data_IF_787276537935
#
_entry.id   IF_787276537935
#
_cell.length_a   1.000
_cell.length_b   1.000
_cell.length_c   1.000
_cell.angle_alpha   90.00
_cell.angle_beta   90.00
_cell.angle_gamma   90.00
#
_symmetry.space_group_name_H-M   'P 1'
#
loop_
_entity.id
_entity.type
_entity.pdbx_description
1 polymer ?
#
# COMPACT_ATOMS: atom_id res chain seq x y z
N UNK A 1 -0.80 13.15 7.34
CA UNK A 1 0.94 12.21 6.91
C UNK A 1 0.07 11.79 5.33
N UNK A 2 1.19 12.26 4.39
CA UNK A 2 0.57 11.97 3.42
C UNK A 2 1.19 10.58 2.72
N UNK A 3 0.47 9.67 2.53
CA UNK A 3 0.41 7.95 2.41
C UNK A 3 0.52 7.73 0.89
N UNK A 4 1.46 7.32 0.13
CA UNK A 4 1.36 6.58 -1.07
C UNK A 4 0.94 5.37 -0.92
N UNK A 5 0.35 4.79 -1.90
CA UNK A 5 0.12 3.17 -2.01
C UNK A 5 0.15 2.86 -3.66
N UNK A 6 0.89 1.92 -3.72
CA UNK A 6 1.07 1.23 -5.06
C UNK A 6 0.23 -0.59 -5.32
N UNK A 7 -0.96 0.06 -6.12
CA UNK A 7 -1.39 -1.01 -6.04
C UNK A 7 -3.08 -1.10 -5.57
N UNK A 8 -3.64 -1.47 -6.11
CA UNK A 8 -5.60 -1.40 -6.18
C UNK A 8 -6.04 -2.60 -6.12
N UNK A 9 -5.52 -3.51 -5.29
CA UNK A 9 -5.79 -4.71 -5.06
C UNK A 9 -6.57 -5.02 -3.59
N UNK A 10 -6.95 -6.11 -3.11
CA UNK A 10 -7.46 -6.52 -1.80
C UNK A 10 -6.93 -5.81 -0.67
N UNK A 11 -5.50 -5.58 -0.61
CA UNK A 11 -4.19 -5.13 0.42
C UNK A 11 -4.33 -3.75 -0.04
N UNK A 12 -4.22 -3.36 -1.09
CA UNK A 12 -3.74 -1.66 -1.19
C UNK A 12 -5.20 -1.15 -1.12
N UNK A 13 -5.55 -1.41 -1.73
CA UNK A 13 -7.38 -0.31 -1.43
C UNK A 13 -7.98 -0.86 -0.42
N UNK A 14 -8.02 -1.76 0.45
CA UNK A 14 -7.87 -1.87 1.94
C UNK A 14 -7.48 -1.03 2.91
N UNK A 15 -6.33 -0.79 2.70
CA UNK A 15 -5.44 0.13 3.45
C UNK A 15 -5.54 1.59 3.14
N UNK A 16 -6.15 1.83 1.88
CA UNK A 16 -6.06 3.21 0.89
C UNK A 16 -7.82 4.06 1.47
N UNK A 17 -8.35 2.98 1.71
CA UNK A 17 -9.69 3.16 2.38
C UNK A 17 -9.53 3.71 3.55
N UNK A 18 -9.31 2.41 4.70
CA UNK A 18 -8.54 2.81 5.79
C UNK A 18 -8.19 3.82 6.21
N UNK A 19 -6.72 4.27 5.29
CA UNK A 19 -5.85 5.41 6.33
C UNK A 19 -6.48 6.87 6.08
N UNK A 20 -7.15 6.65 4.77
CA UNK A 20 -7.93 8.20 3.92
C UNK A 20 -8.94 8.75 4.97
N UNK A 21 -9.39 8.84 6.48
CA UNK A 21 -10.07 8.36 6.89
C UNK A 21 -9.40 9.38 8.06
N UNK A 22 -8.05 9.51 8.02
CA UNK A 22 -6.83 10.59 9.03
C UNK A 22 -6.23 11.11 8.16
N UNK A 23 -5.81 10.78 7.15
CA UNK A 23 -4.69 11.18 6.06
C UNK A 23 -4.69 11.26 4.32
N UNK A 24 -3.67 12.07 4.36
CA UNK A 24 -3.82 12.17 2.83
C UNK A 24 -3.18 10.89 2.16
N UNK A 25 -3.63 10.63 0.92
CA UNK A 25 -3.84 9.07 0.80
C UNK A 25 -3.82 9.20 -0.67
N UNK A 26 -2.91 8.38 -1.47
CA UNK A 26 -2.92 8.69 -3.11
C UNK A 26 -2.36 7.52 -3.57
N UNK A 27 -3.45 6.65 -4.28
CA UNK A 27 -3.25 5.12 -4.66
C UNK A 27 -2.78 4.81 -5.78
N UNK A 28 -1.94 4.98 -6.21
CA UNK A 28 -1.55 4.50 -7.86
C UNK A 28 -1.64 3.14 -8.24
N UNK A 29 -1.64 3.24 -9.25
CA UNK A 29 -2.26 1.56 -9.62
C UNK A 29 -2.28 1.91 -11.59
N UNK A 30 -1.90 1.12 -12.58
CA UNK A 30 -1.60 0.85 -13.50
C UNK A 30 -2.79 1.16 -14.72
N UNK A 31 -4.00 0.52 -13.97
CA UNK A 31 -5.03 0.01 -14.84
C UNK A 31 -6.09 1.68 -14.37
N UNK A 32 -6.08 2.28 -15.99
CA UNK A 32 -6.95 3.47 -15.89
C UNK A 32 -8.77 3.52 -15.23
N UNK A 33 -9.09 2.77 -15.68
CA UNK A 33 -10.72 2.30 -15.09
C UNK A 33 -10.27 2.35 -13.61
N UNK A 34 -9.57 1.21 -12.85
CA UNK A 34 -9.39 1.10 -11.41
C UNK A 34 -9.35 2.81 -10.73
N UNK A 35 -8.55 3.63 -11.68
CA UNK A 35 -8.26 5.26 -11.13
C UNK A 35 -9.49 6.30 -11.27
N UNK A 36 -10.17 5.88 -12.03
CA UNK A 36 -11.58 6.15 -12.35
C UNK A 36 -12.10 5.95 -11.45
N UNK A 37 -12.88 4.64 -11.35
CA UNK A 37 -13.70 4.21 -10.61
C UNK A 37 -13.79 4.50 -8.69
N UNK A 38 -12.42 4.34 -8.38
CA UNK A 38 -11.91 4.99 -7.27
C UNK A 38 -12.43 6.78 -7.36
N UNK A 39 -11.68 7.04 -7.96
CA UNK A 39 -11.67 9.15 -7.66
C UNK A 39 -13.27 9.06 -7.95
N UNK A 40 -14.64 7.73 -8.32
CA UNK A 40 -15.80 8.23 -8.07
C UNK A 40 -16.25 7.79 -6.91
N UNK A 41 -15.64 7.12 -6.05
CA UNK A 41 -16.12 6.41 -5.17
C UNK A 41 -16.79 5.19 -5.66
N UNK A 42 -16.54 4.03 -6.57
CA UNK A 42 -16.78 3.38 -6.68
C UNK A 42 -15.45 1.97 -6.70
N UNK A 43 -15.83 1.01 -5.87
CA UNK A 43 -14.95 -0.24 -5.60
C UNK A 43 -14.35 -0.77 -6.78
N UNK A 44 -13.73 -1.10 -7.32
CA UNK A 44 -12.94 -2.12 -8.58
C UNK A 44 -13.06 -3.60 -8.53
N UNK A 45 -13.05 -3.25 -7.01
CA UNK A 45 -12.82 -5.17 -6.69
C UNK A 45 -14.39 -5.35 -5.49
N UNK A 46 -14.79 -6.36 -5.29
CA UNK A 46 -15.67 -6.70 -4.25
C UNK A 46 -14.91 -6.98 -2.65
N UNK A 47 -15.58 -5.82 -2.34
CA UNK A 47 -15.36 -6.02 -1.08
C UNK A 47 -16.40 -4.81 0.19
N UNK A 48 -17.15 -5.49 0.47
CA UNK A 48 -18.80 -4.93 0.97
C UNK A 48 -18.21 -3.76 1.72
N UNK A 49 -17.40 -3.70 2.45
CA UNK A 49 -17.05 -3.05 3.56
C UNK A 49 -16.44 -1.68 3.33
N UNK A 50 -15.65 -1.44 1.81
CA UNK A 50 -14.86 -0.90 0.63
C UNK A 50 -16.18 -0.12 0.25
N UNK A 51 -16.92 -0.79 -0.64
CA UNK A 51 -18.26 -0.70 -1.25
C UNK A 51 -18.96 0.57 -0.47
N UNK A 52 -18.99 -0.15 0.93
CA UNK A 52 -20.05 0.76 1.90
C UNK A 52 -19.07 1.94 2.32
N UNK A 53 -17.99 2.59 2.73
CA UNK A 53 -16.98 3.46 2.79
C UNK A 53 -17.18 4.01 1.92
N UNK A 54 -17.16 4.14 0.55
CA UNK A 54 -17.36 4.76 -0.81
C UNK A 54 -18.25 5.32 -0.56
N UNK A 55 -19.86 4.33 -0.88
CA UNK A 55 -21.12 5.14 -0.63
C UNK A 55 -21.30 6.04 0.54
N UNK A 56 -20.52 6.06 1.32
CA UNK A 56 -20.81 6.49 2.84
C UNK A 56 -20.32 8.35 2.25
N UNK A 57 -19.22 8.00 1.56
CA UNK A 57 -18.09 8.97 1.59
C UNK A 57 -19.15 10.02 0.33
N UNK A 58 -19.52 9.11 -0.83
CA UNK A 58 -20.45 9.85 -1.70
C UNK A 58 -21.28 10.70 -1.47
N UNK A 59 -22.24 10.18 -0.03
CA UNK A 59 -23.26 10.53 0.17
C UNK A 59 -22.94 11.92 1.21
N UNK A 60 -21.32 12.17 1.37
CA UNK A 60 -20.90 13.26 2.51
C UNK A 60 -20.97 12.88 4.12
N UNK A 61 -21.50 11.54 3.94
CA UNK A 61 -21.21 10.78 5.70
C UNK A 61 -20.34 10.17 6.38
N UNK A 62 -19.42 10.11 5.51
CA UNK A 62 -17.93 10.02 5.50
C UNK A 62 -16.74 10.93 4.94
N UNK A 63 -16.08 11.22 5.90
CA UNK A 63 -14.61 11.78 4.97
C UNK A 63 -13.33 11.17 4.54
N UNK A 64 -13.10 10.84 3.24
CA UNK A 64 -12.12 9.83 2.71
C UNK A 64 -11.58 10.77 2.23
N UNK A 65 -10.00 11.31 2.60
CA UNK A 65 -9.05 12.35 1.78
C UNK A 65 -8.31 11.06 1.15
N UNK A 66 -9.14 10.77 -0.29
CA UNK A 66 -8.38 9.32 -0.79
C UNK A 66 -8.16 9.94 -2.78
N UNK A 67 -6.95 9.75 -3.32
CA UNK A 67 -7.11 10.20 -4.98
C UNK A 67 -6.32 8.93 -5.35
N UNK A 68 -6.80 9.09 -6.48
CA UNK A 68 -6.18 7.52 -7.20
C UNK A 68 -5.50 8.67 -8.37
N UNK A 69 -4.41 7.49 -9.09
CA UNK A 69 -3.67 8.33 -10.00
C UNK A 69 -2.87 7.25 -10.88
N UNK A 70 -2.60 7.75 -12.14
CA UNK A 70 -1.52 6.82 -12.97
C UNK A 70 -0.17 7.25 -12.74
N UNK A 71 0.35 8.15 -11.79
CA UNK A 71 0.94 9.51 -12.26
C UNK A 71 2.22 9.24 -10.75
N UNK A 72 3.23 8.09 -10.64
CA UNK A 72 3.81 7.70 -9.93
C UNK A 72 4.32 9.22 -8.99
N UNK A 73 5.16 9.88 -9.92
CA UNK A 73 5.36 11.44 -9.32
C UNK A 73 4.77 11.62 -8.66
N UNK A 74 3.44 11.82 -8.65
CA UNK A 74 1.89 12.69 -8.01
C UNK A 74 1.99 11.93 -6.84
N UNK A 75 2.04 10.31 -7.16
CA UNK A 75 1.87 9.80 -5.78
C UNK A 75 3.11 9.88 -4.85
N UNK A 76 4.30 10.09 -5.14
CA UNK A 76 5.37 9.26 -4.36
C UNK A 76 5.99 10.80 -3.93
N UNK A 77 5.88 11.92 -4.52
CA UNK A 77 6.46 13.44 -3.70
C UNK A 77 6.21 13.71 -2.99
N UNK A 78 6.76 13.41 -2.06
CA UNK A 78 6.85 14.25 -0.50
C UNK A 78 5.78 13.68 0.19
N UNK A 79 6.29 12.42 -0.27
CA UNK A 79 5.18 11.03 0.41
C UNK A 79 6.39 10.83 2.20
N UNK A 80 5.45 10.76 2.98
CA UNK A 80 6.23 10.05 4.05
C UNK A 80 5.96 8.52 4.06
N UNK A 81 5.24 7.93 3.45
CA UNK A 81 5.63 6.34 3.27
C UNK A 81 4.41 6.00 1.54
N UNK A 82 5.50 4.85 1.47
CA UNK A 82 4.80 4.07 0.29
C UNK A 82 4.73 2.95 0.44
N UNK A 83 3.95 2.71 0.62
CA UNK A 83 3.08 1.17 1.05
C UNK A 83 2.99 0.28 -0.51
N UNK A 84 3.75 -1.01 -0.53
CA UNK A 84 3.87 -1.37 -2.00
C UNK A 84 3.31 -2.57 -1.83
N UNK A 85 2.06 -2.46 -2.65
CA UNK A 85 1.28 -3.54 -2.61
C UNK A 85 1.21 -4.03 -4.07
N UNK A 86 1.87 -3.90 -4.97
CA UNK A 86 1.60 -4.82 -6.21
C UNK A 86 1.81 -6.67 -6.39
N UNK A 87 1.35 -6.95 -6.89
CA UNK A 87 1.03 -8.73 -7.59
C UNK A 87 2.35 -9.13 -7.37
N UNK A 88 2.82 -10.06 -6.99
CA UNK A 88 3.75 -11.12 -6.87
C UNK A 88 3.28 -12.59 -7.66
N UNK A 89 3.79 -12.77 -8.50
CA UNK A 89 3.83 -14.20 -8.65
C UNK A 89 4.91 -15.12 -8.67
N UNK A 90 4.04 -16.45 -8.51
CA UNK A 90 5.27 -17.52 -7.89
C UNK A 90 4.70 -18.64 -9.48
N UNK A 91 6.18 -18.88 -9.73
CA UNK A 91 6.70 -19.64 -11.07
C UNK A 91 6.60 -21.08 -10.42
N UNK A 92 5.91 -22.19 -10.03
CA UNK A 92 5.96 -23.38 -9.59
C UNK A 92 6.90 -24.19 -10.73
N UNK A 93 7.45 -23.65 -11.38
CA UNK A 93 8.32 -24.74 -12.47
C UNK A 93 9.70 -24.00 -12.32
N UNK A 94 10.01 -23.03 -11.87
CA UNK A 94 10.83 -22.37 -11.90
C UNK A 94 11.69 -22.13 -10.35
N UNK A 95 10.27 -22.50 -9.34
CA UNK A 95 10.54 -21.85 -8.06
C UNK A 95 11.26 -20.15 -7.71
N UNK A 96 10.76 -19.89 -8.29
CA UNK A 96 11.06 -18.33 -8.40
C UNK A 96 9.54 -17.00 -8.29
N UNK A 97 9.91 -16.35 -7.75
CA UNK A 97 8.74 -15.46 -7.07
C UNK A 97 8.94 -14.29 -7.97
N UNK A 98 8.31 -13.46 -8.61
CA UNK A 98 8.51 -12.97 -9.62
C UNK A 98 8.11 -11.07 -8.78
N UNK A 99 9.04 -10.85 -8.23
CA UNK A 99 9.36 -9.42 -7.41
C UNK A 99 9.31 -8.16 -8.48
N UNK A 100 9.68 -8.38 -9.75
CA UNK A 100 9.49 -7.09 -10.36
C UNK A 100 8.81 -6.01 -10.51
N UNK A 101 7.44 -6.53 -9.71
CA UNK A 101 6.71 -4.75 -9.51
C UNK A 101 7.20 -4.18 -8.53
N UNK A 102 7.41 -4.83 -7.69
CA UNK A 102 7.79 -4.43 -6.03
C UNK A 102 9.23 -3.11 -6.15
N UNK A 103 10.09 -4.26 -7.15
CA UNK A 103 11.73 -3.29 -7.82
C UNK A 103 11.47 -2.07 -8.66
N UNK A 104 10.22 -2.47 -9.59
CA UNK A 104 9.82 -1.18 -10.43
C UNK A 104 9.61 -0.27 -9.22
N UNK A 105 8.61 -0.55 -8.03
CA UNK A 105 7.90 0.71 -6.71
C UNK A 105 9.22 1.18 -6.46
N UNK A 106 10.13 0.47 -5.99
CA UNK A 106 10.77 0.87 -4.96
C UNK A 106 12.18 1.90 -6.07
N UNK A 107 13.00 1.61 -7.12
CA UNK A 107 13.23 2.18 -8.56
C UNK A 107 12.35 3.87 -8.30
N UNK A 108 11.29 3.67 -8.65
CA UNK A 108 10.55 4.85 -8.84
C UNK A 108 10.87 5.95 -7.56
N UNK A 109 10.26 5.39 -6.67
CA UNK A 109 10.76 5.68 -4.81
C UNK A 109 12.36 6.79 -5.28
N UNK A 110 13.22 5.94 -5.67
CA UNK A 110 14.21 6.36 -5.30
C UNK A 110 14.85 7.24 -6.44
N UNK A 111 13.64 7.34 -7.17
CA UNK A 111 14.32 8.34 -8.21
C UNK A 111 13.96 9.42 -7.72
N UNK A 112 12.81 9.55 -7.53
CA UNK A 112 12.30 11.17 -6.83
C UNK A 112 13.03 11.47 -5.17
N UNK A 113 13.35 10.29 -4.31
CA UNK A 113 13.87 10.34 -3.20
C UNK A 113 15.37 10.37 -3.27
N UNK A 114 15.80 11.23 -3.40
CA UNK A 114 17.64 11.24 -3.23
C UNK A 114 17.99 11.10 -2.06
N UNK A 115 17.30 11.74 -0.77
CA UNK A 115 17.40 11.97 0.37
C UNK A 115 17.52 10.73 1.50
N UNK A 116 16.54 9.77 0.76
CA UNK A 116 16.18 8.69 1.26
C UNK A 116 15.02 9.00 2.97
N UNK A 117 14.01 9.69 2.62
CA UNK A 117 13.53 9.77 3.43
C UNK A 117 12.37 9.51 3.46
N UNK A 118 11.40 9.05 2.31
CA UNK A 118 10.55 8.30 2.19
C UNK A 118 10.29 6.74 2.56
N UNK A 119 9.85 6.34 3.40
CA UNK A 119 9.93 5.01 4.02
C UNK A 119 9.11 3.96 3.43
N UNK A 120 9.82 3.12 2.70
CA UNK A 120 9.07 1.91 1.80
C UNK A 120 8.50 0.33 2.44
N UNK A 121 6.74 0.52 2.52
CA UNK A 121 6.21 -0.87 3.18
C UNK A 121 5.93 -1.27 2.40
N UNK A 122 6.67 -3.15 2.62
CA UNK A 122 6.33 -4.33 0.99
C UNK A 122 5.31 -4.64 2.31
N UNK A 123 4.28 -5.03 1.40
CA UNK A 123 2.82 -5.38 1.70
C UNK A 123 2.55 -6.82 0.96
N UNK A 124 3.15 -6.92 -0.49
CA UNK A 124 3.20 -7.64 -1.15
C UNK A 124 3.80 -8.91 -0.90
N UNK A 125 3.78 -10.10 -1.26
CA UNK A 125 4.12 -11.42 -0.69
C UNK A 125 5.61 -11.66 -1.51
N UNK A 126 6.49 -12.02 -0.80
CA UNK A 126 8.26 -11.59 -0.73
C UNK A 126 8.70 -13.01 -0.42
N UNK A 127 9.66 -13.24 -0.96
CA UNK A 127 10.70 -14.20 -0.32
C UNK A 127 11.18 -14.02 0.87
N UNK A 128 11.71 -14.92 1.85
CA UNK A 128 12.67 -14.78 3.34
C UNK A 128 13.93 -14.47 1.98
N UNK A 129 14.15 -12.85 2.91
CA UNK A 129 15.38 -12.55 2.62
C UNK A 129 15.68 -11.77 1.92
N UNK A 130 14.30 -11.17 1.08
CA UNK A 130 14.14 -10.53 0.05
C UNK A 130 14.89 -9.23 0.79
N UNK A 131 14.28 -8.30 1.87
CA UNK A 131 14.34 -7.12 2.33
C UNK A 131 15.67 -6.83 2.72
N UNK A 132 16.49 -7.99 3.56
CA UNK A 132 17.88 -7.61 3.33
C UNK A 132 18.64 -7.66 1.93
N UNK A 133 18.05 -8.52 0.74
CA UNK A 133 18.50 -7.85 -0.42
C UNK A 133 18.66 -7.00 -0.99
N UNK A 134 17.61 -6.42 -1.36
CA UNK A 134 17.12 -4.58 -1.52
C UNK A 134 17.84 -3.98 -0.95
N UNK A 135 18.44 -4.21 0.33
CA UNK A 135 18.86 -3.29 1.13
C UNK A 135 19.81 -3.11 0.65
N UNK A 136 20.59 -4.16 0.51
CA UNK A 136 22.02 -4.20 0.34
C UNK A 136 22.31 -3.79 -1.58
N UNK A 137 21.54 -4.21 -2.28
CA UNK A 137 21.27 -4.17 -4.01
C UNK A 137 21.26 -2.60 -3.86
N UNK A 138 20.31 -1.61 -2.85
CA UNK A 138 20.06 -0.40 -3.55
C UNK A 138 20.82 0.63 -2.40
N UNK A 139 21.59 -0.31 -1.50
CA UNK A 139 22.45 0.82 -0.40
C UNK A 139 21.46 1.68 0.61
N UNK A 140 19.63 1.38 1.03
CA UNK A 140 19.19 1.73 1.42
C UNK A 140 18.72 1.07 2.90
N UNK A 141 18.01 1.70 3.90
CA UNK A 141 17.66 1.07 5.18
C UNK A 141 16.00 1.98 5.53
N UNK A 142 15.52 2.33 4.67
CA UNK A 142 14.41 2.92 5.35
C UNK A 142 12.93 1.78 3.96
N UNK A 143 13.50 0.88 4.26
CA UNK A 143 12.33 0.02 3.61
C UNK A 143 12.54 -1.57 5.19
N UNK A 144 10.60 -1.56 4.86
CA UNK A 144 10.64 -3.03 5.84
C UNK A 144 9.48 -3.73 5.10
N UNK A 145 9.49 -5.18 5.88
CA UNK A 145 8.24 -5.81 5.16
C UNK A 145 7.51 -5.87 6.38
N UNK A 146 5.76 -5.80 6.10
CA UNK A 146 4.81 -5.77 7.16
C UNK A 146 3.63 -6.69 6.29
N UNK A 147 3.39 -8.47 6.35
CA UNK A 147 2.75 -8.84 5.88
C UNK A 147 1.49 -8.75 6.12
N UNK A 148 0.35 -9.30 5.12
CA UNK A 148 -1.03 -9.24 5.69
C UNK A 148 -1.73 -10.66 5.99
N UNK A 149 -3.04 -10.75 6.43
CA UNK A 149 -3.28 -11.47 7.04
C UNK A 149 -5.03 -11.53 6.00
N UNK A 150 -5.36 -10.84 5.58
CA UNK A 150 -6.39 -10.21 5.17
C UNK A 150 -7.42 -11.61 4.02
N UNK A 151 -8.52 -11.61 4.22
CA UNK A 151 -9.18 -12.33 3.35
C UNK A 151 -9.79 -11.79 1.64
N UNK A 152 -9.73 -12.03 0.56
CA UNK A 152 -10.42 -11.68 0.05
C UNK A 152 -11.81 -11.47 0.05
N UNK A 153 -12.46 -10.01 -0.41
CA UNK A 153 -13.89 -10.01 -0.48
C UNK A 153 -13.69 -9.51 0.52
N UNK A 154 -13.45 -9.39 2.25
CA UNK A 154 -13.33 -8.83 3.19
C UNK A 154 -12.19 -8.22 4.03
N UNK A 155 -11.56 -7.86 3.07
CA UNK A 155 -10.17 -6.77 3.32
C UNK A 155 -9.85 -5.54 4.18
N UNK A 156 -11.13 -4.68 3.86
CA UNK A 156 -11.14 -3.63 4.76
C UNK A 156 -11.95 -4.18 5.75
N UNK A 157 -13.04 -4.95 6.05
CA UNK A 157 -13.10 -5.79 7.64
C UNK A 157 -12.05 -6.18 8.21
N UNK A 158 -11.32 -6.87 7.79
CA UNK A 158 -10.14 -7.80 8.50
C UNK A 158 -8.92 -6.61 8.91
N UNK A 159 -8.61 -5.65 8.02
CA UNK A 159 -7.64 -4.32 8.58
C UNK A 159 -8.61 -3.58 9.63
N UNK A 160 -10.06 -3.31 9.80
CA UNK A 160 -10.58 -2.67 10.73
C UNK A 160 -10.65 -3.43 12.21
N UNK A 161 -10.64 -5.20 12.04
CA UNK A 161 -10.47 -5.77 12.93
C UNK A 161 -9.75 -6.74 13.17
N UNK A 162 -8.12 -6.55 13.07
CA UNK A 162 -7.00 -7.29 12.58
C UNK A 162 -6.94 -8.23 13.80
N UNK A 163 -6.38 -9.48 13.34
CA UNK A 163 -6.10 -10.45 14.34
C UNK A 163 -4.54 -9.98 15.20
N UNK A 164 -4.14 -9.62 14.44
CA UNK A 164 -2.35 -9.25 14.62
C UNK A 164 -1.98 -8.01 13.62
N UNK A 165 -1.48 -7.11 13.69
CA UNK A 165 -0.70 -6.49 12.86
C UNK A 165 1.30 -6.71 12.88
N UNK A 166 1.53 -7.06 11.66
CA UNK A 166 3.18 -7.15 12.06
C UNK A 166 3.71 -6.21 11.63
N UNK A 167 5.58 -6.24 11.89
CA UNK A 167 5.90 -4.87 10.94
C UNK A 167 7.41 -5.36 11.60
N UNK A 168 7.96 -5.81 10.24
CA UNK A 168 9.26 -6.76 10.05
C UNK A 168 10.62 -5.41 10.55
N UNK A 169 10.23 -4.63 11.20
CA UNK A 169 11.58 -3.70 11.58
C UNK A 169 11.09 -3.07 13.37
N UNK A 170 12.31 -2.72 13.80
CA UNK A 170 11.67 -1.64 15.00
C UNK A 170 12.50 -0.31 15.53
N UNK A 171 12.74 -0.12 14.26
CA UNK A 171 12.65 1.61 13.60
C UNK A 171 11.85 2.53 14.01
N UNK A 172 11.98 3.78 14.38
CA UNK A 172 11.33 4.95 14.71
C UNK A 172 10.36 4.84 13.65
N UNK A 173 10.37 4.79 12.46
CA UNK A 173 9.37 4.99 11.23
C UNK A 173 8.30 3.55 11.10
N UNK A 174 9.11 2.41 11.36
CA UNK A 174 8.33 1.23 11.90
C UNK A 174 7.00 1.38 13.03
N UNK A 175 7.53 1.84 14.06
CA UNK A 175 7.01 2.30 14.94
C UNK A 175 4.77 3.19 14.54
N UNK A 176 6.15 3.85 13.98
CA UNK A 176 5.14 5.20 13.32
C UNK A 176 4.02 4.22 12.35
N UNK A 177 4.47 3.88 11.41
CA UNK A 177 3.60 3.01 10.70
C UNK A 177 2.33 1.99 11.55
N UNK A 178 3.02 1.26 12.37
CA UNK A 178 2.14 0.21 13.46
C UNK A 178 1.05 0.89 14.18
N UNK A 179 1.40 2.34 14.88
CA UNK A 179 0.89 2.93 15.35
C UNK A 179 -0.25 3.81 14.15
N UNK A 180 0.14 3.91 13.15
CA UNK A 180 -0.87 4.49 11.77
C UNK A 180 -1.94 3.13 12.00
N UNK A 181 -1.38 1.78 11.45
CA UNK A 181 -2.62 0.71 11.46
C UNK A 181 -3.60 0.74 13.06
N UNK A 182 -3.14 1.12 13.97
CA UNK A 182 -3.52 1.08 15.65
C UNK A 182 -4.86 2.13 15.42
N UNK A 183 -4.56 3.09 15.01
CA UNK A 183 -5.45 4.47 15.05
C UNK A 183 -6.37 4.54 14.26
N UNK A 184 -6.20 3.75 13.09
CA UNK A 184 -7.48 4.03 12.06
C UNK A 184 -8.90 2.73 12.27
#
# INVERSE_FOLDING_TARGET
MKIAIAGTGYVGLSLATLLSQNHEVIALDIIPEKVRMINSFISPIQDEYIEKFFAEAKDGKRQLNLKATLDYEEAFTDADFVIISTPTNYDEKQNFFDTSSVEDIIEKVLSLDKDHKITMVVKSTIPVGYIDSVKEKYGIENIFFSPEFLREGKALYDNLYPSRIIVGSDTKQAKTFANLLLDA
#
